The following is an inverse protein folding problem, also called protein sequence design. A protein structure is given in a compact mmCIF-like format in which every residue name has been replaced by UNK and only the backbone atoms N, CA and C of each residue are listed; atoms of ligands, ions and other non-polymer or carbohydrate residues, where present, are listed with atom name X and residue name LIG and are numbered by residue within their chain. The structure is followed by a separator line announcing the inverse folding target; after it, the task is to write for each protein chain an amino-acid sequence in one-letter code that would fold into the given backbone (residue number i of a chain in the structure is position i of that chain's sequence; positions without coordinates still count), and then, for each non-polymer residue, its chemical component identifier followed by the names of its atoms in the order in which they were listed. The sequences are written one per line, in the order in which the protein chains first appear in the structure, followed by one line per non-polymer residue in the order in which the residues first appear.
data_IF_936517137435
#
_entry.id   IF_936517137435
#
_cell.length_a   1.000
_cell.length_b   1.000
_cell.length_c   1.000
_cell.angle_alpha   90.00
_cell.angle_beta   90.00
_cell.angle_gamma   90.00
#
_symmetry.space_group_name_H-M   'P 1'
#
loop_
_entity.id
_entity.type
_entity.pdbx_description
1 polymer ?
#
# COMPACT_ATOMS: atom_id res chain seq x y z
N UNK A 1 -72.01 -26.90 -11.47
CA UNK A 1 -73.06 -27.94 -10.43
C UNK A 1 -72.53 -28.22 -9.40
N UNK A 2 -73.72 -28.30 -8.46
CA UNK A 2 -73.58 -28.59 -6.75
C UNK A 2 -72.61 -28.35 -5.49
N UNK A 3 -72.42 -28.12 -4.32
CA UNK A 3 -73.79 -27.61 -3.59
C UNK A 3 -73.63 -26.52 -2.83
N UNK A 4 -73.81 -25.64 -1.94
CA UNK A 4 -74.16 -24.90 -1.18
C UNK A 4 -74.36 -25.70 0.13
N UNK A 5 -73.50 -26.19 1.54
CA UNK A 5 -74.40 -26.17 2.72
C UNK A 5 -73.90 -25.20 3.96
N UNK A 6 -74.63 -24.94 4.08
CA UNK A 6 -74.67 -23.71 5.45
C UNK A 6 -74.32 -24.72 6.93
N UNK A 7 -73.52 -24.40 7.76
CA UNK A 7 -73.48 -24.83 9.22
C UNK A 7 -73.44 -23.56 9.97
N UNK A 8 -74.36 -23.42 11.22
CA UNK A 8 -74.04 -22.33 12.09
C UNK A 8 -72.80 -22.07 12.50
N UNK A 9 -72.62 -20.83 13.34
CA UNK A 9 -71.41 -20.92 14.29
C UNK A 9 -72.15 -20.21 15.44
N UNK A 10 -72.05 -21.34 16.20
CA UNK A 10 -72.17 -20.69 17.95
C UNK A 10 -71.43 -19.85 18.68
N UNK A 11 -71.84 -18.88 19.45
CA UNK A 11 -70.61 -17.87 19.86
C UNK A 11 -70.88 -18.27 20.99
N UNK A 12 -70.05 -18.63 21.86
CA UNK A 12 -69.58 -19.25 23.42
C UNK A 12 -68.49 -17.68 23.46
N UNK A 13 -69.25 -16.77 24.44
CA UNK A 13 -68.54 -15.60 25.28
C UNK A 13 -68.48 -16.54 26.36
N UNK A 14 -66.86 -16.45 26.40
CA UNK A 14 -66.31 -16.81 27.20
C UNK A 14 -65.79 -15.53 28.14
N UNK A 15 -65.63 -15.05 28.91
CA UNK A 15 -65.10 -13.44 29.94
C UNK A 15 -63.66 -14.22 30.07
N UNK A 16 -62.97 -13.37 29.64
CA UNK A 16 -61.39 -13.54 30.44
C UNK A 16 -61.00 -12.12 31.09
N UNK A 17 -60.63 -12.58 32.46
CA UNK A 17 -60.44 -11.58 33.37
C UNK A 17 -59.29 -11.67 33.21
N UNK A 18 -58.22 -10.50 32.07
CA UNK A 18 -56.94 -9.71 32.53
C UNK A 18 -56.47 -9.24 33.62
N UNK A 19 -55.78 -10.12 34.13
CA UNK A 19 -54.95 -9.42 35.25
C UNK A 19 -53.93 -8.98 35.01
N UNK A 20 -54.11 -8.19 35.06
CA UNK A 20 -52.57 -6.66 34.97
C UNK A 20 -51.16 -7.25 35.82
N UNK A 21 -50.23 -8.06 35.14
CA UNK A 21 -49.33 -8.36 36.33
C UNK A 21 -48.30 -6.97 36.32
N UNK A 22 -48.04 -6.01 36.91
CA UNK A 22 -47.26 -5.31 36.95
C UNK A 22 -45.72 -5.35 37.22
N UNK A 23 -44.85 -5.88 36.20
CA UNK A 23 -43.85 -6.78 36.80
C UNK A 23 -42.88 -5.27 36.96
N UNK A 24 -42.76 -4.93 37.75
CA UNK A 24 -41.28 -4.26 37.89
C UNK A 24 -39.81 -4.64 37.51
N UNK A 25 -39.39 -3.98 36.33
CA UNK A 25 -38.44 -4.36 36.24
C UNK A 25 -37.19 -3.20 37.31
N UNK A 26 -36.50 -3.72 37.81
CA UNK A 26 -35.64 -2.91 38.48
C UNK A 26 -35.22 -1.98 37.12
N UNK A 27 -34.57 -0.48 37.65
CA UNK A 27 -34.11 0.17 36.26
C UNK A 27 -32.84 0.06 36.71
N UNK A 28 -31.40 -0.99 36.28
CA UNK A 28 -30.68 -1.26 36.09
C UNK A 28 -29.85 0.20 35.78
N UNK A 29 -29.34 1.11 36.55
CA UNK A 29 -28.40 2.52 36.03
C UNK A 29 -27.29 1.83 35.60
N UNK A 30 -27.40 1.63 34.09
CA UNK A 30 -25.99 1.36 33.55
C UNK A 30 -25.12 2.90 33.77
N UNK A 31 -24.30 2.26 34.72
CA UNK A 31 -23.19 3.35 35.06
C UNK A 31 -22.36 3.11 34.28
N UNK A 32 -22.23 4.34 33.22
CA UNK A 32 -21.20 4.74 32.00
C UNK A 32 -20.03 4.91 32.64
N UNK A 33 -19.10 3.38 32.72
CA UNK A 33 -17.79 3.73 33.31
C UNK A 33 -17.59 4.85 32.22
N UNK A 34 -17.42 5.93 32.72
CA UNK A 34 -16.31 6.76 31.53
C UNK A 34 -14.89 6.36 31.77
N UNK A 35 -14.73 5.79 30.53
CA UNK A 35 -13.34 5.05 29.73
C UNK A 35 -12.17 5.99 30.39
N UNK A 36 -11.24 5.93 31.06
CA UNK A 36 -9.81 6.51 31.91
C UNK A 36 -9.56 7.47 30.93
N UNK A 37 -9.40 8.61 30.88
CA UNK A 37 -8.88 9.52 29.72
C UNK A 37 -7.71 9.19 29.59
N UNK A 38 -7.44 9.15 28.04
CA UNK A 38 -6.43 8.43 27.21
C UNK A 38 -5.30 9.17 27.16
N UNK A 39 -4.54 8.31 27.87
CA UNK A 39 -2.66 9.01 28.49
C UNK A 39 -1.99 9.71 27.12
N UNK A 40 -1.71 11.42 27.46
CA UNK A 40 -1.27 12.61 26.59
C UNK A 40 0.34 11.67 26.83
N UNK A 41 0.71 11.64 25.44
CA UNK A 41 2.40 11.58 24.94
C UNK A 41 2.87 12.74 24.56
N UNK A 42 3.96 13.85 25.23
CA UNK A 42 4.52 15.01 24.95
C UNK A 42 5.63 14.38 24.08
N UNK A 43 6.27 14.30 22.35
CA UNK A 43 7.60 13.97 22.03
C UNK A 43 7.65 15.28 21.73
N UNK A 44 8.99 15.59 22.88
CA UNK A 44 10.23 16.89 22.25
C UNK A 44 11.34 16.60 21.44
N UNK A 45 10.88 17.26 20.24
CA UNK A 45 11.71 16.80 19.15
C UNK A 45 12.69 18.25 18.76
N UNK A 46 14.38 17.35 18.75
CA UNK A 46 15.04 18.76 18.84
C UNK A 46 15.02 19.18 17.03
N UNK A 47 14.67 18.42 16.43
CA UNK A 47 14.45 19.07 14.82
C UNK A 47 12.84 18.40 14.52
N UNK A 48 12.26 18.60 13.65
CA UNK A 48 11.07 18.58 13.11
C UNK A 48 11.00 18.68 11.13
N UNK A 49 10.82 17.36 10.58
CA UNK A 49 10.72 17.52 9.01
C UNK A 49 9.10 18.10 8.90
N UNK A 50 9.13 19.56 8.45
CA UNK A 50 7.80 19.86 8.11
C UNK A 50 7.75 19.32 6.53
N UNK A 51 7.13 18.56 6.37
CA UNK A 51 7.09 17.83 5.01
C UNK A 51 5.75 18.92 4.06
N UNK A 52 5.32 19.45 4.66
CA UNK A 52 3.69 20.17 3.95
C UNK A 52 4.40 21.49 3.62
N UNK A 53 5.62 22.05 4.69
CA UNK A 53 6.06 23.33 3.95
C UNK A 53 7.36 23.13 3.71
N UNK A 54 8.15 22.39 3.32
CA UNK A 54 9.34 22.18 3.48
C UNK A 54 10.40 22.53 4.55
N UNK A 55 10.17 22.38 5.86
CA UNK A 55 10.49 23.03 6.42
C UNK A 55 11.26 22.25 7.70
N UNK A 56 12.78 22.85 8.21
CA UNK A 56 12.97 22.09 9.34
C UNK A 56 13.05 22.83 10.49
N UNK A 57 12.02 22.65 11.71
CA UNK A 57 11.62 23.27 12.36
C UNK A 57 12.63 22.90 13.57
N UNK A 58 12.91 23.94 14.53
CA UNK A 58 13.85 23.05 16.06
C UNK A 58 12.61 23.31 16.98
N UNK A 59 13.22 22.44 17.95
CA UNK A 59 12.73 22.45 19.42
C UNK A 59 10.82 22.13 19.44
N UNK A 60 10.80 21.56 18.70
CA UNK A 60 9.44 21.15 18.58
C UNK A 60 8.70 20.18 19.56
N UNK A 61 7.42 20.44 19.75
CA UNK A 61 7.00 19.39 20.97
C UNK A 61 5.50 18.88 19.97
N UNK A 62 5.25 18.26 20.00
CA UNK A 62 4.01 17.19 19.37
C UNK A 62 3.49 16.25 20.27
N UNK A 63 1.91 16.93 20.60
CA UNK A 63 1.06 16.06 21.96
C UNK A 63 0.31 14.74 21.30
N UNK A 64 0.35 13.79 21.74
CA UNK A 64 -0.34 12.79 21.24
C UNK A 64 -1.35 12.21 22.46
N UNK A 65 -3.06 12.27 21.55
CA UNK A 65 -3.65 11.28 22.96
C UNK A 65 -4.31 10.27 21.91
N UNK A 66 -4.32 9.19 22.12
CA UNK A 66 -4.52 8.16 21.72
C UNK A 66 -3.85 8.25 20.20
N UNK A 67 -4.24 7.87 18.92
CA UNK A 67 -3.58 7.46 18.15
C UNK A 67 -3.99 8.83 17.40
N UNK A 68 -3.75 9.89 18.30
CA UNK A 68 -4.29 11.03 17.29
C UNK A 68 -2.90 12.27 17.77
N UNK A 69 -2.47 12.83 17.15
CA UNK A 69 -1.84 14.36 17.08
C UNK A 69 -2.83 15.31 17.19
N UNK A 70 -2.50 15.97 18.73
CA UNK A 70 -3.37 16.72 19.03
C UNK A 70 -3.15 18.42 18.92
N UNK A 71 -1.64 18.59 19.09
CA UNK A 71 -0.84 19.87 18.97
C UNK A 71 0.38 19.64 17.90
N UNK A 72 0.97 20.25 17.96
CA UNK A 72 2.32 20.33 17.39
C UNK A 72 3.05 22.56 17.60
N UNK A 73 4.42 22.24 18.14
CA UNK A 73 4.75 23.71 17.83
C UNK A 73 5.59 23.86 19.12
N UNK A 74 6.87 24.91 19.14
CA UNK A 74 7.61 25.59 19.72
C UNK A 74 6.86 25.93 21.45
N UNK A 75 5.47 26.66 21.13
CA UNK A 75 5.36 26.68 22.63
C UNK A 75 3.97 26.45 23.00
N UNK A 76 3.87 25.18 22.58
CA UNK A 76 2.91 23.92 22.99
C UNK A 76 3.55 23.53 24.43
N UNK A 77 2.34 23.72 25.82
CA UNK A 77 2.68 23.33 26.89
C UNK A 77 2.31 21.92 27.36
N UNK A 78 2.99 21.19 27.60
CA UNK A 78 3.17 19.88 27.99
C UNK A 78 2.09 19.76 29.33
N UNK A 79 0.73 19.02 29.30
CA UNK A 79 -0.01 18.50 30.56
C UNK A 79 1.09 18.09 31.51
N UNK A 80 0.69 18.18 32.58
CA UNK A 80 0.86 17.53 33.84
C UNK A 80 0.76 16.25 33.67
N UNK A 81 1.46 14.91 34.11
CA UNK A 81 1.37 13.65 33.99
C UNK A 81 1.46 13.09 32.45
N UNK A 82 1.66 13.81 31.57
CA UNK A 82 1.94 13.31 30.20
C UNK A 82 3.30 12.45 29.82
N UNK A 83 3.53 10.90 29.72
CA UNK A 83 4.36 10.81 29.37
C UNK A 83 5.38 11.57 27.85
N UNK A 84 6.81 11.95 28.95
CA UNK A 84 7.79 12.60 27.97
C UNK A 84 8.31 11.44 27.06
N UNK A 85 8.45 11.49 25.80
CA UNK A 85 9.54 11.28 24.78
C UNK A 85 10.62 12.04 24.31
N UNK A 86 11.78 11.49 25.01
CA UNK A 86 12.88 12.82 25.19
C UNK A 86 13.64 12.96 23.34
N UNK A 87 13.40 13.37 22.62
CA UNK A 87 14.27 13.47 21.33
C UNK A 87 14.89 14.34 20.77
N UNK A 88 15.10 15.18 22.21
CA UNK A 88 15.84 16.69 22.10
C UNK A 88 17.10 16.76 21.18
N UNK A 89 17.49 15.76 20.83
CA UNK A 89 18.61 15.25 20.11
C UNK A 89 18.95 14.53 18.54
N UNK A 90 17.46 14.38 18.49
CA UNK A 90 16.87 13.51 17.11
C UNK A 90 16.26 14.27 16.41
N UNK A 91 15.83 14.09 14.95
CA UNK A 91 15.28 14.19 14.09
C UNK A 91 13.73 13.28 13.75
N UNK A 92 12.66 14.12 14.12
CA UNK A 92 11.28 13.61 13.83
C UNK A 92 10.71 13.77 12.11
N UNK A 93 10.30 13.00 12.17
CA UNK A 93 9.77 12.93 10.68
C UNK A 93 8.00 11.89 10.41
N UNK A 94 7.42 12.55 9.99
CA UNK A 94 6.42 11.52 9.96
C UNK A 94 6.51 10.37 9.55
N UNK A 95 5.91 9.13 10.19
CA UNK A 95 6.14 7.85 9.56
C UNK A 95 6.07 7.42 7.88
N UNK A 96 7.08 6.87 7.71
CA UNK A 96 7.16 6.60 6.01
C UNK A 96 6.28 5.93 5.23
N UNK A 97 5.91 6.05 4.14
CA UNK A 97 5.17 5.32 3.18
C UNK A 97 5.71 4.63 1.90
N UNK A 98 5.94 3.62 1.55
CA UNK A 98 6.26 2.87 0.50
C UNK A 98 4.49 2.46 -0.21
N UNK A 99 5.10 3.38 -1.40
CA UNK A 99 3.48 2.93 -2.80
C UNK A 99 3.64 1.90 -3.34
N UNK A 100 4.81 0.79 -3.21
CA UNK A 100 4.83 -0.19 -4.10
C UNK A 100 5.83 -1.20 -3.27
N UNK A 101 5.00 -2.56 -2.70
CA UNK A 101 5.60 -3.07 -1.94
C UNK A 101 4.08 -4.91 -2.52
N UNK A 102 5.22 -5.80 -2.03
CA UNK A 102 4.30 -7.19 -1.62
C UNK A 102 5.12 -7.89 -0.71
N UNK A 103 3.86 -7.10 0.45
CA UNK A 103 4.38 -7.91 1.37
C UNK A 103 3.98 -9.40 2.01
N UNK A 104 2.82 -9.65 1.28
CA UNK A 104 2.15 -11.28 1.37
C UNK A 104 2.25 -11.56 -0.04
N UNK A 105 3.08 -11.62 -0.71
CA UNK A 105 3.76 -12.17 -1.85
C UNK A 105 4.42 -13.73 -1.62
N UNK A 106 4.70 -14.31 -2.08
CA UNK A 106 5.85 -15.29 -2.01
C UNK A 106 7.17 -15.20 -3.30
N UNK A 107 7.19 -13.87 -3.23
CA UNK A 107 7.78 -13.16 -4.22
C UNK A 107 9.74 -13.08 -4.30
N UNK A 108 10.10 -13.54 -2.88
CA UNK A 108 11.61 -13.99 -2.22
C UNK A 108 11.95 -14.90 -3.00
N UNK A 109 10.83 -15.74 -3.55
CA UNK A 109 10.95 -16.49 -4.18
C UNK A 109 11.13 -16.85 -5.60
N UNK A 110 12.15 -15.46 -6.49
CA UNK A 110 12.45 -15.58 -7.68
C UNK A 110 13.60 -16.84 -7.72
N UNK A 111 12.89 -17.77 -7.01
CA UNK A 111 14.84 -18.78 -7.52
C UNK A 111 14.89 -18.84 -8.92
N UNK A 112 13.89 -18.63 -10.20
CA UNK A 112 13.69 -19.13 -11.15
C UNK A 112 12.85 -20.40 -11.54
N UNK A 113 12.43 -21.14 -10.37
CA UNK A 113 11.27 -22.14 -10.54
C UNK A 113 10.07 -21.72 -10.50
N UNK A 114 9.33 -21.51 -11.71
CA UNK A 114 7.82 -21.03 -11.53
C UNK A 114 7.22 -21.99 -10.77
N UNK A 115 7.35 -23.15 -10.23
CA UNK A 115 6.43 -23.99 -9.23
C UNK A 115 6.62 -23.78 -8.13
N UNK A 116 7.88 -22.97 -7.84
CA UNK A 116 8.06 -22.75 -6.43
C UNK A 116 6.57 -22.01 -5.33
N UNK A 117 5.81 -21.25 -6.43
CA UNK A 117 4.48 -20.85 -5.83
C UNK A 117 3.98 -21.86 -5.03
N UNK A 118 3.92 -22.73 -5.88
CA UNK A 118 2.84 -23.95 -6.02
C UNK A 118 3.34 -25.00 -4.77
N UNK A 119 4.59 -24.63 -4.39
CA UNK A 119 4.82 -25.87 -3.12
C UNK A 119 4.03 -24.86 -1.71
N UNK A 120 3.89 -24.08 -1.76
CA UNK A 120 3.02 -23.84 0.03
C UNK A 120 1.95 -23.69 -0.55
N UNK A 121 0.85 -23.64 0.78
CA UNK A 121 -0.43 -23.32 0.55
C UNK A 121 -0.62 -21.78 0.97
N UNK A 122 -1.61 -21.35 0.46
CA UNK A 122 -2.36 -19.46 0.62
C UNK A 122 -1.96 -18.96 2.09
N UNK A 123 -2.34 -19.81 3.03
CA UNK A 123 -2.27 -19.97 4.54
C UNK A 123 -0.71 -20.00 4.91
N UNK A 124 0.22 -20.74 4.45
CA UNK A 124 1.93 -20.93 4.83
C UNK A 124 2.29 -19.51 3.96
N UNK A 125 1.65 -19.23 2.99
CA UNK A 125 2.25 -17.58 2.08
C UNK A 125 1.82 -16.64 3.21
N UNK A 126 0.82 -16.22 3.79
CA UNK A 126 0.32 -15.31 4.48
C UNK A 126 1.15 -15.42 5.77
N UNK A 127 1.60 -17.04 6.65
CA UNK A 127 2.38 -16.62 7.68
C UNK A 127 3.70 -16.42 7.66
N UNK A 128 4.19 -16.80 6.39
CA UNK A 128 5.44 -16.20 5.86
C UNK A 128 5.59 -15.16 5.70
N UNK A 129 4.79 -14.10 5.53
CA UNK A 129 4.26 -12.54 5.44
C UNK A 129 4.59 -11.63 7.13
N UNK A 130 4.01 -12.43 7.83
CA UNK A 130 4.11 -11.81 8.68
C UNK A 130 5.21 -11.27 9.26
N UNK A 131 6.69 -11.94 9.32
CA UNK A 131 8.24 -11.30 9.84
C UNK A 131 8.39 -9.97 8.53
N UNK A 132 7.77 -10.37 7.38
CA UNK A 132 7.71 -9.59 6.18
C UNK A 132 7.25 -7.95 6.70
N UNK A 133 6.34 -8.24 7.13
CA UNK A 133 5.48 -6.74 7.38
C UNK A 133 5.80 -6.08 8.42
N UNK A 134 6.49 -6.77 9.67
CA UNK A 134 7.18 -6.50 11.14
C UNK A 134 8.57 -5.86 10.46
N UNK A 135 9.58 -6.32 9.74
CA UNK A 135 10.68 -5.54 9.31
C UNK A 135 10.24 -4.75 8.59
N UNK A 136 9.28 -4.46 7.34
CA UNK A 136 8.65 -3.20 7.16
C UNK A 136 8.88 -1.86 8.21
N UNK A 137 7.68 -1.89 9.15
CA UNK A 137 7.27 -1.43 10.23
C UNK A 137 8.35 -0.79 10.84
N UNK A 138 9.25 -1.78 11.36
CA UNK A 138 10.29 -1.70 12.13
C UNK A 138 11.23 -0.66 11.19
N UNK A 139 11.37 -0.99 9.99
CA UNK A 139 12.13 -0.07 9.18
C UNK A 139 11.81 1.25 8.93
N UNK A 140 10.99 1.66 9.41
CA UNK A 140 10.25 3.23 9.62
C UNK A 140 8.60 3.33 8.46
N UNK A 141 8.60 2.50 7.84
CA UNK A 141 7.25 2.49 6.92
C UNK A 141 5.93 2.32 7.81
N UNK A 142 5.40 3.09 8.09
CA UNK A 142 4.34 2.72 8.74
C UNK A 142 2.79 3.06 8.02
N UNK A 143 2.77 3.23 7.11
CA UNK A 143 1.99 2.48 6.17
C UNK A 143 2.63 2.04 4.89
N UNK A 144 1.93 0.99 4.16
CA UNK A 144 2.70 0.69 2.59
C UNK A 144 0.96 0.69 1.97
N UNK A 145 1.41 0.90 0.55
CA UNK A 145 0.96 0.23 -0.54
C UNK A 145 0.93 -0.84 -0.91
N UNK A 146 0.33 -1.92 -0.94
CA UNK A 146 0.68 -3.43 -1.33
C UNK A 146 0.09 -3.47 -2.90
N UNK A 147 0.69 -3.53 -4.27
CA UNK A 147 0.26 -3.73 -5.44
C UNK A 147 -0.08 -5.13 -5.91
N UNK A 148 -0.47 -6.12 -5.07
CA UNK A 148 -0.94 -7.15 -5.42
C UNK A 148 -0.18 -8.55 -5.47
N UNK A 149 -0.70 -9.53 -5.52
CA UNK A 149 0.00 -10.88 -4.83
C UNK A 149 -0.71 -11.95 -5.85
N UNK A 150 0.37 -12.89 -6.45
CA UNK A 150 -0.08 -14.26 -7.19
C UNK A 150 -0.89 -14.85 -6.49
N UNK A 151 -1.02 -15.03 -5.50
CA UNK A 151 -1.63 -15.93 -4.55
C UNK A 151 -3.47 -15.18 -3.91
N UNK A 152 -4.19 -14.68 -4.96
CA UNK A 152 -5.34 -13.73 -4.56
C UNK A 152 -6.02 -13.84 -2.95
N UNK A 153 -5.62 -12.81 -2.68
CA UNK A 153 -6.14 -12.12 -1.41
C UNK A 153 -5.39 -12.27 0.11
N UNK A 154 -4.45 -12.81 -0.26
CA UNK A 154 -3.21 -12.90 0.27
C UNK A 154 -3.31 -11.76 1.60
N UNK A 155 -2.88 -10.74 0.57
CA UNK A 155 -2.58 -9.53 0.98
C UNK A 155 -3.64 -8.48 2.47
N UNK A 156 -4.93 -8.70 1.11
CA UNK A 156 -6.44 -8.91 2.17
C UNK A 156 -6.16 -9.39 3.70
N UNK A 157 -5.87 -10.76 3.81
CA UNK A 157 -6.22 -11.82 4.50
C UNK A 157 -4.99 -10.93 5.78
N UNK A 158 -3.61 -10.55 5.48
CA UNK A 158 -2.74 -10.05 6.00
C UNK A 158 -3.04 -8.75 6.86
N UNK A 159 -3.70 -7.34 5.70
CA UNK A 159 -4.22 -6.46 6.30
C UNK A 159 -5.02 -6.10 7.44
N UNK A 160 -6.00 -7.09 6.90
CA UNK A 160 -7.09 -7.53 7.79
C UNK A 160 -6.91 -8.02 9.39
N UNK A 161 -5.62 -8.89 9.29
CA UNK A 161 -5.13 -9.16 10.90
C UNK A 161 -4.52 -8.41 11.18
N UNK A 162 -3.43 -7.41 10.58
CA UNK A 162 -2.72 -6.19 11.27
C UNK A 162 -3.81 -5.40 11.70
N UNK A 163 -5.25 -5.54 11.21
CA UNK A 163 -6.16 -3.72 11.30
C UNK A 163 -7.04 -4.57 12.88
N UNK A 164 -6.87 -5.72 13.09
CA UNK A 164 -7.24 -6.50 14.18
C UNK A 164 -6.37 -6.52 15.61
N UNK A 165 -5.28 -6.08 14.75
CA UNK A 165 -3.87 -6.32 15.86
C UNK A 165 -3.59 -7.41 16.21
N UNK A 166 -3.90 -8.79 15.52
CA UNK A 166 -3.55 -9.93 15.45
C UNK A 166 -1.97 -10.08 15.46
N UNK A 167 -1.16 -9.83 14.63
CA UNK A 167 0.16 -9.46 13.88
C UNK A 167 0.64 -8.14 14.00
N UNK A 168 1.70 -7.27 14.38
CA UNK A 168 2.34 -5.84 14.21
C UNK A 168 2.92 -5.74 12.51
N UNK A 169 2.53 -5.01 12.06
CA UNK A 169 2.79 -4.64 10.27
C UNK A 169 2.69 -2.95 10.31
N UNK A 170 3.02 -2.38 9.03
CA UNK A 170 2.18 -1.46 8.95
C UNK A 170 0.72 -0.84 8.37
N UNK A 171 0.19 -0.07 8.29
CA UNK A 171 -0.89 -0.12 8.04
C UNK A 171 -0.96 -0.16 6.40
N UNK A 172 -2.29 -0.92 6.34
CA UNK A 172 -1.51 -1.95 4.48
C UNK A 172 -3.10 -1.05 3.79
N UNK A 173 -2.91 -0.97 2.46
CA UNK A 173 -3.60 -0.70 1.40
C UNK A 173 -3.45 -1.59 0.22
N UNK A 174 -4.27 -2.34 -0.24
CA UNK A 174 -3.77 -4.03 -0.92
C UNK A 174 -5.38 -3.58 -1.86
N UNK A 175 -4.23 -4.61 -3.26
CA UNK A 175 -4.92 -4.82 -4.64
C UNK A 175 -5.29 -6.34 -4.61
N UNK A 176 -5.64 -7.24 -3.96
CA UNK A 176 -6.15 -8.62 -3.81
C UNK A 176 -5.45 -9.53 -4.69
N UNK A 177 -5.13 -9.07 -6.27
CA UNK A 177 -4.59 -9.85 -7.22
C UNK A 177 -3.97 -9.04 -8.40
N UNK A 178 -3.57 -9.41 -9.26
CA UNK A 178 -3.04 -8.74 -10.64
C UNK A 178 -3.93 -8.83 -11.56
N UNK A 179 -4.81 -7.62 -12.44
CA UNK A 179 -5.49 -8.58 -13.52
C UNK A 179 -4.58 -7.68 -14.78
N UNK A 180 -4.80 -8.99 -15.19
CA UNK A 180 -3.78 -8.93 -16.24
C UNK A 180 -4.26 -10.32 -17.28
N UNK A 181 -3.17 -10.20 -18.54
CA UNK A 181 -4.12 -10.83 -19.55
C UNK A 181 -3.58 -12.14 -19.13
N UNK A 182 -4.19 -13.19 -19.69
CA UNK A 182 -3.94 -14.65 -19.64
C UNK A 182 -2.07 -15.22 -20.75
N UNK A 183 -1.60 -15.53 -19.50
CA UNK A 183 0.20 -15.86 -19.89
C UNK A 183 0.86 -14.34 -19.94
N UNK A 184 0.04 -13.51 -18.98
CA UNK A 184 0.69 -12.09 -18.70
C UNK A 184 1.41 -12.11 -17.71
N UNK A 185 2.21 -10.89 -17.68
CA UNK A 185 3.38 -10.28 -16.57
C UNK A 185 2.26 -10.84 -15.22
N UNK A 186 1.30 -11.09 -14.69
CA UNK A 186 0.85 -11.57 -13.48
C UNK A 186 0.23 -12.63 -13.53
N UNK A 187 0.65 -13.42 -14.73
CA UNK A 187 0.02 -14.86 -14.42
C UNK A 187 1.05 -15.87 -14.11
N UNK A 188 0.61 -16.59 -13.64
CA UNK A 188 1.62 -18.10 -13.07
C UNK A 188 2.38 -18.80 -14.74
N UNK A 189 3.04 -18.73 -15.40
CA UNK A 189 3.84 -19.06 -15.95
C UNK A 189 4.95 -20.15 -15.94
N UNK A 190 5.44 -20.24 -17.15
CA UNK A 190 6.30 -21.70 -17.37
C UNK A 190 6.16 -22.97 -17.27
N UNK A 191 4.31 -23.61 -17.14
CA UNK A 191 4.07 -24.66 -17.08
C UNK A 191 3.71 -25.23 -18.74
N UNK A 192 3.45 -26.68 -18.63
CA UNK A 192 2.62 -27.05 -19.72
C UNK A 192 1.32 -26.79 -19.99
N UNK A 193 0.73 -26.44 -20.63
CA UNK A 193 -0.47 -26.06 -21.40
C UNK A 193 -1.46 -27.37 -20.19
N UNK A 194 -1.55 -27.85 -20.17
CA UNK A 194 -2.41 -29.02 -19.98
C UNK A 194 -2.28 -29.06 -18.05
N UNK A 195 -1.33 -28.36 -17.60
CA UNK A 195 -1.49 -28.49 -16.27
C UNK A 195 -2.73 -27.24 -15.36
N UNK A 196 -3.65 -27.40 -14.34
CA UNK A 196 -4.37 -26.77 -14.15
C UNK A 196 -3.83 -25.84 -12.68
N UNK A 197 -3.52 -24.64 -13.17
CA UNK A 197 -3.04 -24.31 -11.35
C UNK A 197 -4.71 -23.78 -10.28
N UNK A 198 -4.46 -24.22 -9.67
CA UNK A 198 -5.39 -23.35 -8.60
C UNK A 198 -5.72 -22.09 -8.59
N UNK A 199 -7.59 -22.16 -8.03
CA UNK A 199 -8.14 -20.75 -8.90
C UNK A 199 -7.62 -19.54 -8.30
N UNK A 200 -7.05 -19.43 -7.64
CA UNK A 200 -6.12 -18.19 -6.92
C UNK A 200 -5.40 -17.90 -7.47
N UNK A 201 -4.66 -18.78 -8.25
CA UNK A 201 -3.38 -18.12 -9.21
C UNK A 201 -3.99 -17.22 -10.50
N UNK A 202 -5.65 -17.89 -10.84
CA UNK A 202 -6.22 -17.09 -12.16
C UNK A 202 -7.21 -16.35 -11.66
N UNK A 203 -7.59 -15.65 -10.32
CA UNK A 203 -8.33 -14.77 -10.29
C UNK A 203 -8.62 -13.97 -10.44
N UNK A 204 -6.97 -12.93 -11.04
CA UNK A 204 -7.41 -11.66 -11.77
C UNK A 204 -7.15 -11.36 -13.23
N UNK A 205 -7.36 -13.28 -13.66
CA UNK A 205 -6.95 -13.17 -15.36
C UNK A 205 -7.79 -12.61 -16.11
N UNK A 206 -7.77 -11.55 -17.08
CA UNK A 206 -8.87 -11.08 -18.04
C UNK A 206 -8.50 -10.89 -19.25
N UNK A 207 -9.38 -10.79 -20.49
CA UNK A 207 -8.82 -10.86 -21.63
C UNK A 207 -9.93 -10.26 -22.68
N UNK A 208 -10.62 -8.97 -22.25
CA UNK A 208 -11.46 -8.49 -23.06
C UNK A 208 -11.78 -7.67 -22.04
N UNK A 209 -12.08 -6.20 -22.52
CA UNK A 209 -12.88 -4.92 -21.60
C UNK A 209 -13.99 -5.47 -20.53
N UNK A 210 -14.72 -6.57 -20.98
CA UNK A 210 -15.77 -7.02 -20.17
C UNK A 210 -15.15 -7.37 -19.22
N UNK A 211 -14.64 -8.45 -19.19
CA UNK A 211 -13.71 -9.22 -18.02
C UNK A 211 -13.23 -8.69 -17.37
N UNK A 212 -12.09 -7.87 -17.56
CA UNK A 212 -11.88 -6.96 -16.85
C UNK A 212 -12.41 -6.13 -15.67
N UNK A 213 -13.60 -5.81 -16.40
CA UNK A 213 -14.67 -5.29 -15.43
C UNK A 213 -15.34 -5.84 -14.57
N UNK A 214 -15.48 -7.14 -15.04
CA UNK A 214 -16.12 -8.36 -14.15
C UNK A 214 -14.56 -8.57 -12.61
N UNK A 215 -13.52 -8.67 -13.14
CA UNK A 215 -12.53 -8.68 -12.46
C UNK A 215 -12.18 -7.13 -11.51
N UNK A 216 -12.62 -6.00 -11.50
CA UNK A 216 -12.61 -4.97 -10.79
C UNK A 216 -13.72 -5.07 -9.85
N UNK A 217 -15.37 -5.71 -10.34
CA UNK A 217 -16.16 -6.08 -9.17
C UNK A 217 -15.45 -7.16 -8.85
N UNK A 218 -15.14 -7.80 -8.92
CA UNK A 218 -14.97 -9.45 -7.77
C UNK A 218 -14.00 -8.73 -6.89
N UNK A 219 -13.09 -8.02 -7.14
CA UNK A 219 -12.09 -7.07 -6.27
C UNK A 219 -12.79 -6.41 -5.30
N UNK A 220 -13.35 -5.36 -5.93
CA UNK A 220 -14.32 -4.49 -4.95
C UNK A 220 -15.31 -5.39 -3.89
N UNK A 221 -15.38 -6.24 -4.17
CA UNK A 221 -16.86 -7.42 -3.33
C UNK A 221 -15.58 -7.73 -2.51
N UNK A 222 -14.62 -8.24 -2.70
CA UNK A 222 -13.75 -9.05 -1.72
C UNK A 222 -12.57 -7.96 -0.28
N UNK A 223 -13.37 -6.48 -0.89
CA UNK A 223 -12.41 -5.23 0.22
C UNK A 223 -11.17 -4.91 -0.40
N UNK A 224 -10.91 -4.98 -1.97
CA UNK A 224 -9.51 -4.05 -1.79
C UNK A 224 -9.62 -2.97 -1.58
N UNK A 225 -8.44 -2.28 -1.85
CA UNK A 225 -8.51 -0.83 -1.44
C UNK A 225 -8.04 0.05 -3.06
N UNK A 226 -7.85 -0.27 -3.55
CA UNK A 226 -7.45 -0.28 -5.08
C UNK A 226 -7.07 -1.42 -5.92
N UNK A 227 -6.75 -1.31 -7.13
CA UNK A 227 -7.01 -2.58 -8.46
C UNK A 227 -5.47 -1.98 -8.92
N UNK A 228 -4.94 -3.49 -9.14
CA UNK A 228 -3.52 -3.14 -10.17
C UNK A 228 -3.94 -4.03 -11.10
N UNK A 229 -3.35 -3.73 -12.66
CA UNK A 229 -3.59 -3.73 -13.76
C UNK A 229 -2.20 -3.93 -14.38
N UNK A 230 -1.92 -4.88 -14.91
CA UNK A 230 -0.51 -5.07 -15.67
C UNK A 230 -0.24 -4.83 -17.07
N UNK A 231 -0.14 -3.48 -17.45
CA UNK A 231 -0.02 -3.19 -18.59
C UNK A 231 0.99 -3.53 -19.97
N UNK A 232 1.80 -3.86 -19.56
CA UNK A 232 2.91 -4.29 -20.16
C UNK A 232 3.39 -5.69 -19.40
N UNK A 233 4.48 -6.53 -20.20
CA UNK A 233 5.05 -7.72 -19.41
C UNK A 233 5.75 -6.61 -18.28
N UNK A 234 6.67 -8.13 -17.93
CA UNK A 234 7.48 -7.43 -16.57
C UNK A 234 8.99 -8.70 -16.99
N UNK A 235 9.87 -7.68 -16.05
CA UNK A 235 11.08 -8.31 -16.09
C UNK A 235 11.46 -9.55 -15.43
N UNK A 236 10.82 -10.34 -14.20
CA UNK A 236 10.91 -11.09 -13.80
C UNK A 236 9.78 -12.15 -13.75
N UNK A 237 9.41 -12.63 -14.89
CA UNK A 237 7.92 -13.10 -15.27
C UNK A 237 8.34 -14.34 -16.78
N UNK A 238 9.18 -15.47 -15.99
CA UNK A 238 8.84 -15.88 -17.57
C UNK A 238 8.18 -15.73 -18.49
N UNK A 239 8.65 -16.39 -19.87
CA UNK A 239 7.84 -15.74 -21.21
C UNK A 239 7.13 -14.30 -21.21
N UNK A 240 7.21 -13.76 -20.47
CA UNK A 240 6.91 -12.25 -20.36
C UNK A 240 8.24 -11.03 -21.16
N UNK A 241 7.24 -10.11 -21.54
CA UNK A 241 8.52 -9.35 -22.77
C UNK A 241 8.11 -7.98 -22.04
N UNK A 242 9.48 -7.72 -21.34
CA UNK A 242 9.10 -5.87 -20.53
C UNK A 242 8.76 -4.87 -21.74
N UNK A 243 9.42 -5.20 -23.02
CA UNK A 243 8.81 -4.24 -24.06
C UNK A 243 7.64 -4.06 -24.93
N UNK A 244 6.31 -5.74 -24.64
CA UNK A 244 5.45 -5.83 -25.20
C UNK A 244 4.54 -5.28 -24.04
N UNK A 245 3.31 -4.85 -24.98
CA UNK A 245 2.03 -4.10 -24.42
C UNK A 245 1.46 -5.50 -24.49
N UNK A 246 0.31 -5.21 -22.74
CA UNK A 246 -0.33 -6.82 -23.08
C UNK A 246 -1.87 -6.42 -22.62
N UNK A 247 -2.11 -5.11 -21.76
CA UNK A 247 -3.52 -4.60 -22.66
C UNK A 247 -3.65 -3.38 -23.42
N UNK A 248 -4.98 -3.54 -24.14
CA UNK A 248 -5.34 -2.31 -24.94
C UNK A 248 -5.87 -1.11 -24.05
N UNK A 249 -5.72 0.00 -24.54
CA UNK A 249 -5.84 1.40 -23.79
C UNK A 249 -7.63 1.33 -23.44
N UNK A 250 -8.39 0.14 -24.44
CA UNK A 250 -9.64 -0.01 -24.59
C UNK A 250 -9.98 -0.64 -23.43
N UNK A 251 -9.07 -1.84 -22.82
CA UNK A 251 -8.81 -2.73 -21.87
C UNK A 251 -8.73 -1.78 -20.47
N UNK A 252 -7.76 -1.25 -20.55
CA UNK A 252 -7.32 0.10 -19.04
C UNK A 252 -8.44 1.15 -18.71
N UNK A 253 -9.17 1.77 -19.98
CA UNK A 253 -10.21 1.99 -19.98
C UNK A 253 -11.33 1.69 -18.86
N UNK A 254 -11.62 0.63 -19.13
CA UNK A 254 -12.79 -0.55 -18.26
C UNK A 254 -12.14 -0.34 -16.98
N UNK A 255 -10.86 -1.14 -17.04
CA UNK A 255 -10.40 -0.72 -15.44
C UNK A 255 -10.95 0.27 -14.72
N UNK A 256 -10.34 1.13 -15.21
CA UNK A 256 -10.45 2.70 -14.73
C UNK A 256 -11.95 2.81 -14.24
N UNK A 257 -12.51 3.17 -15.06
CA UNK A 257 -14.14 3.15 -15.30
C UNK A 257 -15.03 2.65 -14.65
N UNK A 258 -14.79 1.31 -14.14
CA UNK A 258 -15.35 0.39 -13.62
C UNK A 258 -14.99 0.61 -12.12
N UNK A 259 -13.51 0.56 -11.67
CA UNK A 259 -13.03 1.07 -10.24
C UNK A 259 -13.59 2.48 -9.99
N UNK A 260 -13.53 3.29 -10.67
CA UNK A 260 -14.30 4.65 -10.21
C UNK A 260 -15.66 4.31 -9.71
N UNK A 261 -16.59 3.63 -10.36
CA UNK A 261 -17.84 3.33 -9.90
C UNK A 261 -18.06 2.84 -8.01
N UNK A 262 -16.90 2.53 -7.62
CA UNK A 262 -16.52 1.60 -6.78
C UNK A 262 -15.93 2.91 -5.78
N UNK A 263 -15.07 4.21 -6.13
CA UNK A 263 -14.09 4.79 -5.56
C UNK A 263 -13.12 4.35 -5.10
N UNK A 264 -12.65 3.63 -5.94
CA UNK A 264 -11.14 2.74 -6.11
C UNK A 264 -10.57 3.33 -7.14
N UNK A 265 -8.86 3.27 -6.80
CA UNK A 265 -7.88 3.73 -7.79
C UNK A 265 -7.39 2.85 -8.74
N UNK A 266 -6.24 3.05 -9.42
CA UNK A 266 -6.21 1.87 -11.04
C UNK A 266 -4.45 2.05 -10.64
N UNK A 267 -3.56 1.35 -9.90
CA UNK A 267 -2.13 1.44 -10.06
C UNK A 267 -1.76 0.47 -11.78
N UNK A 268 -0.78 0.96 -12.17
CA UNK A 268 -0.58 0.33 -13.92
C UNK A 268 1.18 -0.46 -13.69
N UNK A 269 1.33 -1.37 -13.84
CA UNK A 269 2.85 -1.56 -14.03
C UNK A 269 2.89 -1.50 -15.39
N UNK A 270 4.07 -0.92 -15.78
CA UNK A 270 4.44 -0.68 -17.11
C UNK A 270 5.50 -0.28 -17.23
N UNK A 271 6.73 -1.24 -18.15
CA UNK A 271 7.80 -0.83 -19.11
C UNK A 271 8.02 0.25 -20.12
N UNK A 272 7.41 -0.72 -21.15
CA UNK A 272 7.15 -0.01 -22.19
C UNK A 272 6.20 0.73 -22.75
N UNK A 273 6.96 1.82 -23.54
CA UNK A 273 6.04 3.31 -23.64
C UNK A 273 5.37 3.61 -24.15
N UNK A 274 4.57 2.35 -24.84
CA UNK A 274 3.43 2.92 -25.42
C UNK A 274 2.08 1.75 -24.19
N UNK A 275 2.55 0.99 -23.54
CA UNK A 275 1.87 0.49 -22.14
C UNK A 275 1.70 1.73 -21.39
N UNK A 276 2.86 2.12 -20.82
CA UNK A 276 3.32 3.68 -20.08
C UNK A 276 2.08 4.49 -20.28
N UNK A 277 1.82 5.04 -22.05
CA UNK A 277 1.31 6.39 -22.10
C UNK A 277 -0.04 6.25 -22.27
N UNK A 278 -0.76 4.67 -22.83
CA UNK A 278 -1.86 4.19 -23.01
C UNK A 278 -2.64 4.28 -21.65
N UNK A 279 -1.50 3.51 -20.54
CA UNK A 279 -2.30 3.22 -18.73
C UNK A 279 -2.37 5.12 -18.31
N UNK A 280 -1.65 5.87 -18.76
CA UNK A 280 -2.11 7.28 -18.67
C UNK A 280 -3.19 7.71 -19.01
N UNK A 281 -3.63 7.53 -20.53
CA UNK A 281 -4.36 8.20 -20.75
C UNK A 281 -5.97 7.26 -20.83
N UNK A 282 -5.71 6.25 -20.07
CA UNK A 282 -7.02 5.54 -19.61
C UNK A 282 -7.11 6.43 -18.79
N UNK A 283 -6.29 7.23 -17.80
CA UNK A 283 -6.15 7.88 -16.24
C UNK A 283 -6.31 7.08 -14.78
N UNK A 284 -4.92 6.27 -15.03
CA UNK A 284 -4.28 5.31 -14.31
C UNK A 284 -4.17 6.30 -13.18
N UNK A 285 -3.43 6.21 -11.61
CA UNK A 285 -4.03 7.04 -11.03
C UNK A 285 -2.15 6.82 -10.73
N UNK A 286 -1.67 5.99 -10.97
CA UNK A 286 -0.11 5.97 -10.89
C UNK A 286 0.35 4.68 -12.20
N UNK A 287 1.50 4.86 -12.47
CA UNK A 287 2.35 3.98 -13.72
C UNK A 287 3.51 3.47 -12.24
N UNK A 288 3.17 2.12 -12.46
CA UNK A 288 4.55 1.69 -11.63
C UNK A 288 5.96 1.36 -12.59
N UNK A 289 7.04 1.44 -12.33
CA UNK A 289 8.05 1.11 -12.82
C UNK A 289 8.55 2.21 -13.83
N UNK A 290 8.04 2.82 -14.75
CA UNK A 290 7.73 3.51 -16.09
C UNK A 290 9.34 3.15 -16.80
N UNK A 291 9.68 2.56 -16.85
CA UNK A 291 11.28 1.83 -16.85
C UNK A 291 11.45 2.91 -18.16
N UNK A 292 10.84 3.03 -19.82
CA UNK A 292 10.98 3.12 -20.46
C UNK A 292 10.24 4.13 -21.39
N UNK A 293 9.77 4.82 -20.02
CA UNK A 293 9.11 6.13 -20.01
C UNK A 293 9.26 7.39 -21.23
N UNK A 294 9.30 7.79 -22.14
CA UNK A 294 9.80 8.64 -22.80
C UNK A 294 9.40 10.24 -22.93
N UNK A 295 9.91 10.86 -23.86
CA UNK A 295 9.31 12.66 -23.35
C UNK A 295 7.68 12.73 -23.65
N UNK A 296 7.56 12.02 -24.42
CA UNK A 296 5.63 12.30 -24.38
C UNK A 296 5.18 11.47 -23.54
N UNK A 297 5.41 10.37 -22.48
CA UNK A 297 4.95 9.41 -21.57
C UNK A 297 5.23 10.79 -20.57
N UNK A 298 6.19 11.35 -20.37
CA UNK A 298 6.67 12.66 -19.35
C UNK A 298 5.48 13.30 -19.58
N UNK A 299 5.80 14.21 -20.74
CA UNK A 299 4.40 15.22 -20.75
C UNK A 299 3.07 14.90 -20.34
N UNK A 300 2.70 13.75 -20.73
CA UNK A 300 1.40 12.86 -20.02
C UNK A 300 1.02 12.92 -19.16
N UNK A 301 2.22 12.43 -18.25
CA UNK A 301 2.26 11.80 -16.95
C UNK A 301 1.71 13.36 -16.23
N UNK A 302 2.47 14.31 -16.65
CA UNK A 302 2.47 15.49 -16.08
C UNK A 302 1.37 16.61 -16.59
N UNK A 303 0.85 16.23 -17.54
CA UNK A 303 -1.08 16.51 -18.06
C UNK A 303 -1.96 16.36 -17.09
N UNK A 304 -1.90 14.91 -16.92
CA UNK A 304 -3.04 14.27 -16.22
C UNK A 304 -2.66 13.92 -14.55
N UNK A 305 -1.59 14.56 -14.26
CA UNK A 305 -1.09 14.72 -13.05
C UNK A 305 -1.03 13.28 -12.84
N UNK A 306 -1.23 11.99 -13.02
CA UNK A 306 -0.29 10.87 -13.21
C UNK A 306 0.88 10.97 -11.93
N UNK A 307 0.86 10.27 -11.27
CA UNK A 307 2.20 9.62 -10.52
C UNK A 307 3.20 8.78 -10.94
N UNK A 308 3.89 9.02 -10.95
CA UNK A 308 4.80 7.96 -11.18
C UNK A 308 5.81 7.41 -9.86
N UNK A 309 5.79 5.79 -9.92
CA UNK A 309 6.22 5.37 -8.59
C UNK A 309 7.08 4.03 -9.30
N UNK A 310 8.64 5.12 -9.36
CA UNK A 310 9.82 4.72 -9.60
C UNK A 310 10.74 3.75 -8.81
N UNK A 311 11.05 2.50 -8.69
CA UNK A 311 11.41 1.92 -7.75
C UNK A 311 13.04 1.21 -8.39
N UNK A 312 13.59 2.40 -8.58
CA UNK A 312 15.06 3.05 -8.99
C UNK A 312 16.28 2.61 -8.66
N UNK A 313 15.96 1.65 -7.37
CA UNK A 313 16.87 0.68 -6.49
C UNK A 313 16.85 -0.65 -6.70
N UNK A 314 15.98 -1.43 -7.38
CA UNK A 314 15.32 -2.49 -7.35
C UNK A 314 16.47 -3.40 -8.43
N UNK A 315 17.35 -3.03 -9.26
CA UNK A 315 18.08 -3.34 -10.03
C UNK A 315 19.83 -3.88 -9.30
N UNK A 316 19.73 -3.12 -8.07
CA UNK A 316 20.80 -3.69 -7.09
C UNK A 316 20.27 -4.67 -6.40
N UNK A 317 19.40 -5.25 -5.84
CA UNK A 317 18.89 -6.19 -5.37
C UNK A 317 18.83 -7.41 -6.35
N UNK A 318 18.17 -6.89 -7.69
CA UNK A 318 18.36 -8.15 -8.66
C UNK A 318 19.80 -8.68 -8.66
N UNK A 319 20.34 -7.61 -9.27
CA UNK A 319 21.86 -8.31 -9.49
C UNK A 319 22.58 -9.16 -8.29
N UNK A 320 22.36 -8.41 -7.20
CA UNK A 320 23.13 -8.92 -5.75
C UNK A 320 22.43 -10.19 -5.72
N UNK A 321 21.17 -10.70 -5.81
CA UNK A 321 20.35 -12.12 -5.86
C UNK A 321 20.86 -12.87 -6.77
N UNK A 322 21.15 -12.15 -8.23
CA UNK A 322 21.62 -13.27 -9.65
C UNK A 322 22.92 -13.40 -9.35
N UNK A 323 24.07 -12.79 -8.55
CA UNK A 323 25.17 -13.73 -8.14
C UNK A 323 25.17 -14.36 -7.11
N UNK A 324 23.73 -15.04 -6.68
CA UNK A 324 23.61 -16.34 -5.53
C UNK A 324 23.47 -17.32 -7.01
N UNK A 325 22.77 -17.09 -7.82
CA UNK A 325 22.76 -18.40 -9.01
C UNK A 325 20.94 -18.06 -8.65
N UNK A 326 20.32 -17.48 -7.82
CA UNK A 326 18.96 -17.53 -7.96
C UNK A 326 18.16 -17.25 -9.18
N UNK A 327 18.55 -16.50 -9.81
CA UNK A 327 17.81 -15.46 -11.10
C UNK A 327 18.63 -15.54 -12.03
N UNK A 328 17.71 -16.01 -12.99
CA UNK A 328 18.28 -17.12 -14.19
C UNK A 328 18.80 -15.55 -15.12
N UNK A 329 20.19 -15.99 -16.03
CA UNK A 329 20.97 -15.17 -16.78
C UNK A 329 20.37 -14.26 -17.28
N UNK A 330 19.28 -14.54 -18.21
CA UNK A 330 18.47 -13.98 -19.10
C UNK A 330 17.66 -12.73 -18.61
N UNK A 331 17.13 -12.92 -17.15
CA UNK A 331 16.52 -11.90 -16.07
C UNK A 331 17.31 -11.11 -16.01
N UNK A 332 18.57 -11.12 -15.30
CA UNK A 332 19.88 -10.31 -15.20
C UNK A 332 19.97 -9.59 -16.07
N UNK A 333 20.19 -10.18 -17.17
CA UNK A 333 20.49 -9.52 -18.88
C UNK A 333 19.71 -7.69 -18.91
N UNK A 334 18.07 -8.37 -18.99
CA UNK A 334 17.41 -7.71 -19.21
C UNK A 334 17.36 -6.53 -18.11
N UNK A 335 17.81 -6.70 -16.53
CA UNK A 335 17.77 -6.10 -16.18
C UNK A 335 18.43 -4.89 -15.82
N UNK A 336 19.49 -5.42 -16.46
CA UNK A 336 20.87 -4.47 -16.53
C UNK A 336 20.80 -3.27 -17.29
N UNK A 337 20.09 -3.91 -18.25
CA UNK A 337 20.09 -2.99 -19.64
C UNK A 337 19.12 -1.76 -19.34
N UNK A 338 17.50 -2.06 -18.41
CA UNK A 338 17.01 -1.51 -17.99
C UNK A 338 16.77 -0.55 -17.00
N UNK A 339 17.57 -1.06 -16.20
CA UNK A 339 18.15 -0.29 -14.25
C UNK A 339 18.57 1.35 -14.81
N UNK A 340 19.59 1.65 -16.16
CA UNK A 340 20.29 2.57 -16.23
C UNK A 340 19.32 3.43 -17.20
N UNK A 341 18.29 2.83 -17.88
CA UNK A 341 17.47 3.74 -18.93
C UNK A 341 16.72 4.34 -17.85
N UNK A 342 16.02 3.24 -16.80
CA UNK A 342 14.77 3.83 -15.88
C UNK A 342 15.84 5.30 -15.26
N UNK A 343 17.14 4.90 -14.33
CA UNK A 343 17.39 5.63 -13.41
C UNK A 343 17.54 7.20 -14.06
N UNK A 344 17.90 7.23 -15.68
CA UNK A 344 17.73 8.52 -16.35
C UNK A 344 16.51 8.80 -17.04
N UNK A 345 15.68 7.85 -16.87
CA UNK A 345 14.26 8.28 -17.28
C UNK A 345 13.43 9.04 -15.47
N UNK A 346 14.46 8.72 -14.99
CA UNK A 346 13.66 8.80 -13.52
C UNK A 346 14.42 10.74 -13.04
N UNK A 347 15.53 10.67 -13.60
CA UNK A 347 16.06 12.06 -13.76
C UNK A 347 14.72 13.29 -14.41
N UNK A 348 14.86 12.40 -15.97
CA UNK A 348 14.07 13.90 -16.48
C UNK A 348 12.62 13.84 -16.13
N UNK A 349 11.91 13.11 -15.66
CA UNK A 349 10.75 13.27 -15.11
C UNK A 349 10.55 13.98 -13.92
N UNK A 350 12.11 14.23 -12.90
CA UNK A 350 12.32 14.86 -11.97
C UNK A 350 12.08 16.45 -12.30
N UNK A 351 13.49 16.97 -13.31
CA UNK A 351 13.29 17.88 -14.07
C UNK A 351 12.26 18.29 -14.66
N UNK A 352 11.27 17.50 -14.98
CA UNK A 352 9.93 18.01 -15.95
C UNK A 352 9.16 18.11 -14.99
N UNK A 353 8.90 17.92 -13.52
CA UNK A 353 8.09 18.39 -12.42
C UNK A 353 6.96 17.27 -12.45
N UNK A 354 7.18 15.76 -12.90
CA UNK A 354 6.12 15.22 -12.83
C UNK A 354 5.82 14.59 -11.10
N UNK A 355 4.50 14.34 -10.61
CA UNK A 355 4.29 14.02 -9.43
C UNK A 355 5.22 12.32 -9.14
N UNK A 356 5.87 13.00 -8.47
CA UNK A 356 6.80 11.26 -7.90
C UNK A 356 5.94 10.69 -6.63
N UNK A 357 6.05 9.52 -6.37
CA UNK A 357 6.05 8.80 -5.07
C UNK A 357 6.98 8.10 -4.58
N UNK A 358 7.42 7.28 -3.49
CA UNK A 358 8.60 6.55 -3.06
C UNK A 358 7.83 4.94 -3.16
N UNK A 359 7.94 4.02 -4.04
CA UNK A 359 7.89 2.82 -3.79
C UNK A 359 8.95 2.20 -4.22
N UNK A 360 9.43 0.53 -3.76
CA UNK A 360 10.70 -0.22 -3.91
C UNK A 360 10.49 -1.45 -4.34
N UNK A 361 9.37 -1.84 -4.46
CA UNK A 361 9.15 -3.20 -5.09
C UNK A 361 9.57 -3.82 -4.47
N UNK A 362 8.85 -4.06 -2.76
CA UNK A 362 9.90 -5.02 -1.85
C UNK A 362 9.47 -6.13 -1.86
N UNK A 363 10.01 -7.27 -2.00
CA UNK A 363 9.32 -8.31 -2.25
C UNK A 363 10.22 -9.07 -3.08
N UNK A 364 10.86 -7.92 -4.17
CA UNK A 364 11.98 -8.63 -5.02
C UNK A 364 13.42 -7.72 -4.08
N UNK A 365 13.29 -6.80 -3.42
CA UNK A 365 13.97 -6.21 -2.72
C UNK A 365 13.72 -7.18 -1.43
N UNK A 366 14.94 -7.24 -0.17
CA UNK A 366 14.36 -7.56 1.26
C UNK A 366 13.82 -6.24 2.06
N UNK A 367 12.97 -6.80 2.80
CA UNK A 367 12.07 -5.42 3.05
C UNK A 367 12.75 -4.52 3.84
N UNK A 368 14.05 -4.58 4.63
CA UNK A 368 14.69 -4.00 5.60
C UNK A 368 15.71 -3.03 4.63
N UNK A 369 15.60 -3.08 3.74
CA UNK A 369 16.57 -2.21 2.95
C UNK A 369 16.31 -1.26 2.15
N UNK A 370 14.61 -1.49 1.73
CA UNK A 370 13.60 -0.51 1.41
C UNK A 370 14.44 1.00 1.32
N UNK A 371 14.80 1.39 2.51
CA UNK A 371 15.30 3.27 2.54
C UNK A 371 16.33 3.33 1.69
N UNK A 372 16.65 2.35 1.67
CA UNK A 372 18.11 2.73 0.08
C UNK A 372 17.82 3.39 -0.79
N UNK A 373 16.33 3.23 -1.36
CA UNK A 373 16.21 4.14 -2.08
C UNK A 373 16.50 5.52 -2.53
N UNK A 374 16.08 6.19 -0.72
CA UNK A 374 16.21 7.56 -0.77
C UNK A 374 17.36 7.77 -1.63
N UNK A 375 18.58 7.67 -1.05
CA UNK A 375 20.02 7.61 -1.41
C UNK A 375 20.29 7.85 -3.30
N UNK A 376 19.24 6.63 -3.80
CA UNK A 376 19.50 6.94 -5.43
C UNK A 376 18.30 8.16 -5.42
N UNK A 377 17.21 8.41 -5.27
CA UNK A 377 16.13 9.10 -5.50
C UNK A 377 17.14 10.76 -5.67
N UNK A 378 17.79 10.91 -4.52
CA UNK A 378 18.91 12.11 -4.28
C UNK A 378 19.85 12.16 -5.38
N UNK A 379 20.62 10.45 -5.21
CA UNK A 379 21.57 10.75 -6.33
C UNK A 379 20.97 10.90 -8.07
N UNK A 380 20.05 10.77 -8.57
CA UNK A 380 19.33 11.06 -9.50
C UNK A 380 18.12 11.89 -9.87
N UNK A 381 18.49 12.96 -9.04
CA UNK A 381 17.79 14.87 -8.83
C UNK A 381 17.27 15.21 -8.17
N UNK A 382 16.78 14.25 -7.61
CA UNK A 382 15.35 14.88 -5.93
C UNK A 382 16.68 15.89 -5.23
N UNK A 383 15.90 16.66 -5.06
CA UNK A 383 16.75 17.00 -3.23
C UNK A 383 15.98 16.41 -1.90
N UNK A 384 16.88 16.36 -0.96
CA UNK A 384 16.33 15.33 0.21
C UNK A 384 15.03 15.48 0.35
N UNK A 385 14.90 16.66 0.65
CA UNK A 385 13.24 17.02 0.73
C UNK A 385 12.10 16.64 0.13
N UNK A 386 12.54 16.35 -1.13
CA UNK A 386 11.52 16.32 -2.27
C UNK A 386 11.48 14.59 -1.90
N UNK A 387 13.06 13.53 -1.91
CA UNK A 387 12.40 12.26 -1.44
C UNK A 387 11.85 12.27 -0.55
N UNK A 388 12.12 12.93 0.88
CA UNK A 388 10.71 12.84 2.18
C UNK A 388 9.71 12.81 1.95
N UNK A 389 9.40 13.84 1.37
CA UNK A 389 7.68 13.93 0.37
C UNK A 389 7.32 13.00 -0.18
N UNK A 390 7.88 12.38 -1.03
CA UNK A 390 7.59 11.27 -1.78
C UNK A 390 7.14 10.42 -0.96
N UNK A 391 7.85 10.03 0.15
CA UNK A 391 7.51 8.91 0.89
C UNK A 391 6.91 9.46 2.05
N UNK A 392 5.55 10.41 2.06
CA UNK A 392 5.13 10.98 3.15
C UNK A 392 3.60 11.95 2.64
N UNK A 393 3.65 13.00 2.18
CA UNK A 393 2.55 13.56 1.93
C UNK A 393 1.97 13.27 0.22
N UNK A 394 2.66 13.20 -0.54
CA UNK A 394 2.40 12.50 -2.07
C UNK A 394 1.95 11.47 -2.05
N UNK A 395 2.57 10.60 -1.20
CA UNK A 395 2.22 9.32 -1.13
C UNK A 395 0.67 9.65 -0.85
N UNK A 396 0.51 9.70 0.20
CA UNK A 396 -0.61 9.98 0.84
C UNK A 396 -1.55 10.08 0.09
N UNK A 397 -1.34 11.22 -0.49
CA UNK A 397 -2.22 11.86 -1.50
C UNK A 397 -2.26 10.93 -2.56
N UNK A 398 -1.52 10.32 -2.98
CA UNK A 398 -1.96 8.95 -4.03
C UNK A 398 -2.44 8.19 -3.34
N UNK A 399 -2.72 7.48 -1.94
CA UNK A 399 -3.45 6.46 -1.79
C UNK A 399 -4.46 6.93 -1.40
N UNK A 400 -4.99 8.48 -1.15
CA UNK A 400 -6.41 9.17 -1.22
C UNK A 400 -6.71 9.54 0.10
N UNK A 401 -5.31 9.69 0.92
CA UNK A 401 -5.75 9.60 2.55
C UNK A 401 -4.53 11.02 3.34
N UNK A 402 -4.37 11.85 2.44
CA UNK A 402 -3.58 13.08 3.12
C UNK A 402 -4.49 13.88 3.89
N UNK A 403 -5.56 13.26 4.40
CA UNK A 403 -6.24 13.94 5.96
C UNK A 403 -5.75 13.06 7.09
N UNK A 404 -5.43 12.00 6.55
CA UNK A 404 -5.21 11.01 7.93
C UNK A 404 -4.00 10.75 8.19
N UNK A 405 -3.06 10.74 7.27
CA UNK A 405 -1.30 10.63 7.64
C UNK A 405 -0.72 10.94 6.69
N UNK A 406 0.91 11.00 6.77
CA UNK A 406 1.93 11.60 5.83
C UNK A 406 2.34 13.40 5.91
N UNK A 407 1.90 13.55 7.34
CA UNK A 407 2.81 14.93 8.09
C UNK A 407 1.97 15.16 9.54
N UNK A 408 3.14 15.41 10.28
CA UNK A 408 2.45 15.72 11.54
C UNK A 408 1.64 17.02 11.53
N UNK A 409 0.68 16.80 12.27
CA UNK A 409 -0.29 17.74 12.24
C UNK A 409 -1.46 17.38 13.15
N UNK A 410 -2.06 18.33 13.65
CA UNK A 410 -3.22 17.93 14.64
C UNK A 410 -4.62 17.49 13.83
N UNK A 411 -5.10 16.45 14.87
CA UNK A 411 -5.94 15.74 13.38
C UNK A 411 -5.62 14.31 12.85
N UNK A 412 -4.00 13.75 12.00
CA UNK A 412 -3.78 13.04 11.98
C UNK A 412 -3.30 11.81 12.55
N UNK A 413 -2.85 11.03 12.15
CA UNK A 413 -2.16 9.76 13.59
C UNK A 413 -0.95 10.01 13.58
N UNK A 414 -0.79 9.50 14.63
CA UNK A 414 0.51 9.72 15.64
C UNK A 414 1.23 8.58 15.00
N UNK A 415 1.96 8.71 13.57
CA UNK A 415 2.67 7.77 12.96
C UNK A 415 4.06 8.84 12.63
N UNK A 416 4.88 8.32 13.21
CA UNK A 416 6.40 9.12 13.66
C UNK A 416 7.15 8.47 13.55
N UNK A 417 8.40 8.78 13.26
CA UNK A 417 10.03 8.04 13.12
C UNK A 417 10.90 8.89 13.67
N UNK A 418 11.98 8.59 14.32
CA UNK A 418 12.94 9.09 14.94
C UNK A 418 14.10 8.67 13.74
N UNK A 419 15.51 9.97 13.77
CA UNK A 419 16.63 9.29 13.00
C UNK A 419 17.91 10.17 13.83
N UNK A 420 18.96 9.68 14.36
CA UNK A 420 19.82 9.92 15.25
C UNK A 420 20.59 11.72 14.39
N UNK A 421 20.46 11.50 12.89
CA UNK A 421 21.32 12.60 12.14
C UNK A 421 20.62 13.59 11.71
N UNK A 422 21.33 14.25 10.82
CA UNK A 422 19.90 15.43 9.91
C UNK A 422 19.73 14.72 8.71
N UNK A 423 18.69 14.27 7.86
CA UNK A 423 18.06 13.54 6.79
C UNK A 423 18.40 14.37 5.61
N UNK A 424 18.43 15.79 6.05
CA UNK A 424 18.69 17.23 5.14
C UNK A 424 19.97 16.81 4.39
N UNK A 425 20.46 17.05 5.63
CA UNK A 425 21.97 17.01 4.92
C UNK A 425 22.91 15.86 4.48
N UNK A 426 22.46 14.52 5.13
CA UNK A 426 22.32 13.29 4.31
C UNK A 426 21.55 12.17 4.48
N UNK A 427 20.69 12.35 3.42
CA UNK A 427 19.49 11.26 3.39
C UNK A 427 19.65 9.56 3.66
N UNK A 428 20.78 9.35 3.35
CA UNK A 428 21.05 7.70 4.51
C UNK A 428 20.60 7.76 6.10
N UNK A 429 20.36 8.82 6.66
CA UNK A 429 20.14 8.32 8.19
C UNK A 429 18.69 7.64 7.87
N UNK A 430 17.92 7.74 7.07
CA UNK A 430 16.60 7.54 7.12
C UNK A 430 17.00 5.37 6.71
N UNK A 431 18.38 5.24 6.53
CA UNK A 431 18.80 4.00 6.53
C UNK A 431 18.47 3.11 8.05
N UNK A 432 18.73 3.89 9.23
CA UNK A 432 18.99 3.83 10.36
C UNK A 432 17.98 4.74 11.24
N UNK A 433 16.45 4.16 10.90
CA UNK A 433 15.78 4.88 11.90
C UNK A 433 15.64 4.18 13.30
N UNK A 434 15.55 4.71 14.73
CA UNK A 434 16.02 4.55 15.73
C UNK A 434 14.35 3.96 16.76
N UNK A 435 13.65 5.27 15.99
CA UNK A 435 12.30 4.56 16.54
C UNK A 435 11.27 4.80 15.79
N UNK A 436 10.30 4.08 15.81
CA UNK A 436 9.27 3.60 15.27
C UNK A 436 7.62 4.05 15.61
N UNK A 437 6.46 4.93 15.76
CA UNK A 437 5.35 4.67 16.56
C UNK A 437 4.53 5.18 15.23
N UNK A 438 3.49 3.97 15.32
CA UNK A 438 1.95 4.02 14.59
C UNK A 438 0.98 4.24 15.28
N UNK A 439 -0.08 5.18 15.01
CA UNK A 439 -1.05 5.21 15.49
C UNK A 439 -1.03 5.44 17.19
N UNK A 440 0.31 5.90 17.83
CA UNK A 440 0.78 6.23 18.85
C UNK A 440 1.30 4.93 19.62
N UNK A 441 1.37 3.91 19.35
CA UNK A 441 1.82 3.03 19.69
C UNK A 441 3.05 2.70 19.21
N UNK A 442 4.10 1.95 19.86
CA UNK A 442 5.54 2.03 19.51
C UNK A 442 5.96 0.64 19.34
N UNK A 443 6.97 0.98 18.36
CA UNK A 443 6.88 -0.44 17.93
C UNK A 443 8.43 -0.77 17.63
N UNK A 444 9.40 0.49 18.15
CA UNK A 444 10.49 0.32 17.71
C UNK A 444 11.38 1.80 18.63
N UNK A 445 11.96 1.53 19.77
CA UNK A 445 12.76 2.41 20.78
C UNK A 445 14.35 2.09 21.14
#
# INVERSE_FOLDING_TARGET
LLEIRDREVLVFLRSFSLSVLLVMFPATILSQQIAPPEAVIAVKAGRLIDVENGLVLEKQIILLRGKKIVAVGGDVKIPAGAKILDFSTKTVLPGLIDCHTHLADGAHDSDGDPASQLKKTASEVVLESIPNARMTLQSGFTTVRDVGVYRALNDVALRDAIDKGYVEGPRMFVAGAYITITGGAGAMTGFAPDIKLPWDFNYGEANSPWEVRQKVRLLAHDGVDHIKVLSTGAVLTHGSNPNAQEFTLEELQAAVSEANNFGLRVAAHAHAPEGIKNAIRAGVRSVEHATLIDDEGIALAKEHGTYLDMDIYDEECIQAAGKTGKIPADFLEHDRDLGEIQRRNFAKAVRAGVKMTFGTDAGVCPYDVAAHQFAFMVKYGMTPMQAIQSATIHAATLIGKPGEFGSIRAGKFADLIAVDGDPIADIRQLEHVTFVMKEGSIYKQ
#
